data_IF_434001627597
#
_entry.id   IF_434001627597
#
_cell.length_a   1.000
_cell.length_b   1.000
_cell.length_c   1.000
_cell.angle_alpha   90.00
_cell.angle_beta   90.00
_cell.angle_gamma   90.00
#
_symmetry.space_group_name_H-M   'P 1'
#
loop_
_entity.id
_entity.type
_entity.pdbx_description
1 polymer ?
#
# COMPACT_ATOMS: atom_id res chain seq x y z
N UNK A 1 -34.81 -1.02 10.63
CA UNK A 1 -33.28 -1.25 10.82
C UNK A 1 -33.38 -2.64 10.10
N UNK A 2 -32.34 -2.43 8.66
CA UNK A 2 -31.90 -3.80 8.31
C UNK A 2 -31.25 -4.71 8.69
N UNK A 3 -32.00 -5.78 8.36
CA UNK A 3 -31.29 -7.17 9.08
C UNK A 3 -29.67 -7.45 8.41
N UNK A 4 -28.48 -7.81 9.30
CA UNK A 4 -27.12 -8.19 8.46
C UNK A 4 -27.52 -9.24 7.07
N UNK A 5 -28.65 -10.03 7.25
CA UNK A 5 -28.93 -10.79 6.06
C UNK A 5 -29.37 -9.82 4.78
N UNK A 6 -29.80 -8.76 5.12
CA UNK A 6 -30.21 -8.26 3.45
C UNK A 6 -29.06 -7.12 3.22
N UNK A 7 -28.35 -7.15 3.35
CA UNK A 7 -26.82 -6.19 3.11
C UNK A 7 -26.17 -7.20 2.09
N UNK A 8 -25.85 -6.58 0.65
CA UNK A 8 -25.07 -7.20 -0.30
C UNK A 8 -23.46 -7.36 0.47
N UNK A 9 -23.03 -8.54 0.43
CA UNK A 9 -21.41 -9.20 0.47
C UNK A 9 -20.64 -8.24 0.00
N UNK A 10 -19.44 -7.94 1.37
CA UNK A 10 -18.76 -6.87 1.09
C UNK A 10 -17.91 -7.45 -0.17
N UNK A 11 -17.36 -6.13 -1.12
CA UNK A 11 -16.48 -6.82 -2.46
C UNK A 11 -15.08 -6.88 -2.29
N UNK A 12 -14.39 -8.25 -3.02
CA UNK A 12 -14.02 -8.70 -2.86
C UNK A 12 -12.32 -7.86 -2.82
N UNK A 13 -11.87 -7.77 -1.56
CA UNK A 13 -10.41 -7.65 -1.64
C UNK A 13 -9.67 -8.25 -1.88
N UNK A 14 -8.37 -8.27 -2.40
CA UNK A 14 -7.33 -9.45 -2.53
C UNK A 14 -6.43 -9.39 -1.22
N UNK A 15 -6.54 -10.29 -0.09
CA UNK A 15 -5.64 -10.06 0.60
C UNK A 15 -4.75 -10.97 0.40
N UNK A 16 -3.78 -10.33 0.42
CA UNK A 16 -2.30 -10.98 0.58
C UNK A 16 -1.90 -12.57 1.65
N UNK A 17 -1.25 -13.24 1.59
CA UNK A 17 -0.69 -14.33 2.70
C UNK A 17 -0.04 -13.51 3.24
N UNK A 18 0.69 -13.68 4.71
CA UNK A 18 0.88 -13.02 5.97
C UNK A 18 2.17 -13.17 5.32
N UNK A 19 2.78 -13.71 4.81
CA UNK A 19 4.86 -13.31 4.55
C UNK A 19 4.30 -12.58 3.27
N UNK A 20 3.73 -12.33 2.48
CA UNK A 20 3.38 -11.38 1.83
C UNK A 20 3.46 -10.33 2.09
N UNK A 21 2.95 -9.78 3.38
CA UNK A 21 2.90 -8.09 4.04
C UNK A 21 4.37 -8.22 4.78
N UNK A 22 4.94 -9.31 4.83
CA UNK A 22 6.28 -9.44 5.53
C UNK A 22 7.62 -8.50 4.45
N UNK A 23 7.36 -7.86 3.86
CA UNK A 23 8.36 -6.83 2.98
C UNK A 23 9.89 -6.70 3.31
N UNK A 24 10.76 -6.84 1.95
CA UNK A 24 12.44 -7.25 2.47
C UNK A 24 12.82 -5.80 2.88
N UNK A 25 13.03 -5.31 3.89
CA UNK A 25 13.63 -3.92 4.54
C UNK A 25 15.27 -4.40 3.68
N UNK A 26 15.47 -3.48 2.54
CA UNK A 26 16.79 -3.13 1.96
C UNK A 26 17.44 -1.92 2.17
N UNK A 27 17.13 -0.76 2.33
CA UNK A 27 17.44 0.61 3.16
C UNK A 27 17.09 1.16 4.40
N UNK A 28 17.96 1.92 4.67
CA UNK A 28 17.40 2.26 6.70
C UNK A 28 15.79 3.09 6.05
N UNK A 29 14.69 3.19 6.99
CA UNK A 29 13.96 4.06 6.66
C UNK A 29 14.03 5.41 6.30
N UNK A 30 15.51 6.21 7.73
CA UNK A 30 15.54 7.54 7.66
C UNK A 30 15.78 8.08 6.23
N UNK A 31 16.49 6.72 5.56
CA UNK A 31 17.34 7.30 4.43
C UNK A 31 16.24 7.40 3.10
N UNK A 32 15.77 6.43 3.28
CA UNK A 32 14.56 6.05 2.41
C UNK A 32 13.63 7.30 1.90
N UNK A 33 12.74 7.40 3.25
CA UNK A 33 12.24 8.67 3.73
C UNK A 33 12.26 9.94 3.48
N UNK A 34 13.89 10.52 3.67
CA UNK A 34 14.28 11.98 3.86
C UNK A 34 15.73 11.88 2.22
N UNK A 35 15.79 10.75 1.46
CA UNK A 35 16.65 10.98 0.66
C UNK A 35 15.89 11.55 -0.69
N UNK A 36 16.46 11.72 -1.81
CA UNK A 36 16.04 11.81 -2.95
C UNK A 36 14.84 10.40 -3.46
N UNK A 37 13.54 11.40 -4.03
CA UNK A 37 12.13 11.00 -4.44
C UNK A 37 11.85 10.77 -5.69
N UNK A 38 11.39 10.16 -6.35
CA UNK A 38 10.32 10.05 -7.68
C UNK A 38 8.38 9.52 -7.03
N UNK A 39 7.98 10.14 -7.61
CA UNK A 39 6.33 9.61 -7.57
C UNK A 39 6.11 9.10 -9.03
N UNK A 40 5.80 7.76 -8.50
CA UNK A 40 5.45 6.74 -10.07
C UNK A 40 3.83 6.15 -9.89
N UNK A 41 3.40 5.77 -10.46
CA UNK A 41 2.10 5.03 -10.89
C UNK A 41 2.35 4.02 -9.92
N UNK A 42 1.14 3.55 -9.28
CA UNK A 42 1.50 2.33 -8.08
C UNK A 42 1.92 1.01 -8.56
N UNK A 43 1.55 0.80 -10.09
CA UNK A 43 1.56 -0.40 -10.02
C UNK A 43 3.03 -0.50 -11.19
N UNK A 44 3.82 0.71 -10.92
CA UNK A 44 5.24 0.90 -11.26
C UNK A 44 6.07 0.77 -10.08
N UNK A 45 5.58 0.73 -8.95
CA UNK A 45 6.37 0.75 -7.46
C UNK A 45 6.80 -0.58 -7.54
N UNK A 46 6.18 -2.20 -8.29
CA UNK A 46 6.54 -3.20 -7.98
C UNK A 46 8.13 -3.28 -8.05
N UNK A 47 8.24 -3.78 -7.27
CA UNK A 47 10.10 -3.67 -7.16
C UNK A 47 10.93 -2.56 -6.48
N UNK A 48 10.81 -1.36 -6.71
CA UNK A 48 11.23 -0.42 -6.07
C UNK A 48 11.15 -0.04 -4.59
N UNK A 49 11.89 0.29 -3.94
CA UNK A 49 12.15 0.90 -2.44
C UNK A 49 11.45 2.05 -2.32
N UNK A 50 10.67 1.51 -1.61
CA UNK A 50 9.46 2.82 -0.84
C UNK A 50 9.86 3.80 -0.03
N UNK A 51 9.68 5.25 -0.44
CA UNK A 51 9.94 6.68 0.04
C UNK A 51 8.75 6.96 0.76
N UNK A 52 7.79 6.39 1.08
CA UNK A 52 6.73 6.45 1.98
C UNK A 52 5.59 5.26 2.37
N UNK A 53 5.14 5.69 3.64
CA UNK A 53 4.54 4.92 4.20
C UNK A 53 3.04 4.50 3.36
N UNK A 54 2.23 3.67 3.44
CA UNK A 54 0.86 2.85 3.22
C UNK A 54 0.32 2.29 3.91
N UNK A 55 -0.84 2.59 4.83
CA UNK A 55 -1.83 1.75 5.90
C UNK A 55 -3.06 1.78 5.66
N UNK A 56 -3.28 0.92 4.56
CA UNK A 56 -4.73 0.59 4.91
C UNK A 56 -5.71 0.44 5.93
N UNK A 57 -6.61 1.38 5.30
CA UNK A 57 -8.02 0.84 6.72
C UNK A 57 -9.16 0.48 6.32
N UNK A 58 -9.62 -0.28 6.85
CA UNK A 58 -9.52 -1.35 8.16
C UNK A 58 -7.87 -2.27 7.90
N UNK A 59 -6.93 -2.73 9.35
CA UNK A 59 -6.71 -2.16 10.30
C UNK A 59 -6.48 -0.75 10.98
N UNK A 60 -5.10 0.05 9.66
CA UNK A 60 -4.64 0.90 9.80
C UNK A 60 -3.42 0.70 10.48
N UNK A 61 -2.84 -0.51 10.07
CA UNK A 61 -1.23 -0.88 9.98
C UNK A 61 -1.01 -0.42 8.62
N UNK A 62 0.65 -0.25 8.82
CA UNK A 62 0.99 0.08 7.30
C UNK A 62 1.59 -1.48 6.75
N UNK A 63 0.95 -1.30 5.79
CA UNK A 63 1.98 -2.59 4.66
C UNK A 63 3.18 -2.48 3.79
N UNK A 64 3.26 -0.82 3.91
CA UNK A 64 4.45 -0.58 3.33
C UNK A 64 5.26 0.61 4.88
N UNK A 65 6.69 0.29 4.96
CA UNK A 65 7.47 1.31 5.10
C UNK A 65 8.45 1.57 4.26
N UNK A 66 8.70 2.89 4.43
CA UNK A 66 10.04 3.40 3.66
C UNK A 66 11.37 2.38 4.15
N UNK A 67 11.63 2.34 2.86
CA UNK A 67 12.94 1.39 2.98
C UNK A 67 12.71 -0.02 2.71
N UNK A 68 11.46 -0.62 2.81
CA UNK A 68 10.95 -1.97 2.20
C UNK A 68 11.09 -2.08 0.36
N UNK A 69 11.21 -2.87 0.34
CA UNK A 69 10.93 -3.51 -1.73
C UNK A 69 9.42 -3.71 -1.55
N UNK A 70 8.86 -2.96 -2.53
CA UNK A 70 7.65 -3.03 -2.72
C UNK A 70 7.46 -4.24 -3.70
N UNK A 71 6.73 -5.54 -3.04
CA UNK A 71 6.11 -6.42 -4.05
C UNK A 71 4.57 -6.47 -4.77
N UNK A 72 4.65 -7.19 -5.51
CA UNK A 72 3.34 -7.25 -6.25
C UNK A 72 1.82 -7.29 -5.72
N UNK A 73 1.77 -8.51 -4.24
CA UNK A 73 0.86 -8.64 -3.48
C UNK A 73 0.36 -7.57 -2.50
N UNK A 74 1.11 -6.89 -2.08
CA UNK A 74 1.01 -5.47 -1.51
C UNK A 74 0.12 -4.41 -2.30
N UNK A 75 0.99 -4.17 -3.95
CA UNK A 75 0.27 -3.41 -4.96
C UNK A 75 -1.31 -4.05 -5.12
N UNK A 76 -1.32 -4.79 -5.65
CA UNK A 76 -2.58 -5.73 -5.58
C UNK A 76 -3.50 -5.27 -4.84
N UNK A 77 -3.40 -5.78 -3.32
CA UNK A 77 -3.66 -5.69 -2.11
C UNK A 77 -4.46 -4.15 -2.30
N UNK A 78 -3.79 -3.28 -2.47
CA UNK A 78 -3.82 -1.83 -2.10
C UNK A 78 -4.56 -0.99 -3.15
N UNK A 79 -4.48 -1.63 -4.40
CA UNK A 79 -5.35 -1.58 -5.52
C UNK A 79 -7.04 -2.19 -5.43
N UNK A 80 -6.77 -3.12 -4.86
CA UNK A 80 -8.14 -3.61 -5.06
C UNK A 80 -8.78 -3.17 -3.84
N UNK A 81 -8.30 -2.96 -2.79
CA UNK A 81 -8.78 -2.01 -1.58
C UNK A 81 -9.19 -0.98 -2.24
N UNK A 82 -8.52 0.25 -2.47
CA UNK A 82 -8.81 1.31 -3.10
C UNK A 82 -10.28 1.61 -3.86
N UNK A 83 -10.12 0.54 -5.12
CA UNK A 83 -11.24 0.07 -5.94
C UNK A 83 -12.48 0.04 -4.99
N UNK A 84 -12.39 -0.72 -3.65
CA UNK A 84 -13.80 -1.14 -3.12
C UNK A 84 -13.60 0.10 -1.81
N UNK A 85 -13.52 1.39 -2.27
CA UNK A 85 -13.48 2.36 -0.93
C UNK A 85 -12.28 2.22 0.52
N UNK A 86 -11.74 0.87 0.49
CA UNK A 86 -10.58 1.37 1.58
C UNK A 86 -9.91 2.38 1.41
N UNK A 87 -9.60 2.82 2.84
CA UNK A 87 -8.93 4.32 3.02
C UNK A 87 -7.41 3.82 2.72
N UNK A 88 -7.09 4.48 2.49
CA UNK A 88 -4.91 4.51 2.36
C UNK A 88 -4.41 5.39 3.08
N UNK A 89 -4.95 6.18 4.51
CA UNK A 89 -3.79 7.30 4.94
C UNK A 89 -2.16 7.13 4.77
N UNK A 90 -1.47 7.94 4.69
CA UNK A 90 -0.46 8.41 4.64
C UNK A 90 0.45 8.19 3.36
N UNK A 91 0.09 7.88 1.96
CA UNK A 91 0.92 8.28 0.62
C UNK A 91 0.30 9.43 0.35
N UNK A 92 1.65 10.31 -0.18
CA UNK A 92 1.32 11.72 -0.71
C UNK A 92 0.25 12.02 -1.62
N UNK A 93 0.13 10.34 -2.25
CA UNK A 93 -1.60 10.78 -3.46
C UNK A 93 -2.58 10.45 -2.64
N UNK A 94 -3.48 11.24 -2.17
CA UNK A 94 -4.77 10.77 -1.50
C UNK A 94 -5.85 9.15 -2.17
N UNK A 95 -5.66 9.52 -3.63
CA UNK A 95 -6.57 8.39 -4.18
C UNK A 95 -5.66 7.39 -4.40
N UNK A 96 -3.98 7.11 -4.09
CA UNK A 96 -3.18 6.02 -4.03
C UNK A 96 -2.86 5.88 -5.98
N UNK A 97 -3.14 6.49 -6.89
CA UNK A 97 -2.72 6.34 -8.07
C UNK A 97 -0.94 6.72 -8.00
N UNK A 98 -0.33 7.08 -7.64
CA UNK A 98 1.09 7.11 -7.54
C UNK A 98 1.39 6.67 -6.03
N UNK A 99 2.76 6.55 -6.15
CA UNK A 99 3.37 6.12 -4.81
C UNK A 99 4.73 6.73 -4.88
N UNK A 100 5.52 7.34 -3.66
CA UNK A 100 6.80 8.07 -3.37
C UNK A 100 7.84 6.58 -3.67
N UNK A 101 9.03 6.81 -4.56
CA UNK A 101 9.83 5.24 -4.42
C UNK A 101 10.88 6.15 -4.08
N UNK A 102 12.07 5.79 -3.84
CA UNK A 102 13.90 6.16 -4.05
C UNK A 102 13.46 6.29 -5.36
N UNK A 103 14.35 7.65 -5.77
CA UNK A 103 14.88 8.00 -6.92
C UNK A 103 16.34 7.10 -7.40
N UNK A 104 16.32 7.09 -8.82
CA UNK A 104 17.35 5.93 -9.45
C UNK A 104 18.71 6.63 -9.30
#
# INVERSE_FOLDING_TARGET
MKRRESLPPPPPVRLPEPEELELEGVMLPRDAFFGPVEQVPLEEAVGRVAAEPASPYPPGVPVICPGERINRAVVEYLASGVEHGMYVPDPSDPQLRTLRVVAR
#
